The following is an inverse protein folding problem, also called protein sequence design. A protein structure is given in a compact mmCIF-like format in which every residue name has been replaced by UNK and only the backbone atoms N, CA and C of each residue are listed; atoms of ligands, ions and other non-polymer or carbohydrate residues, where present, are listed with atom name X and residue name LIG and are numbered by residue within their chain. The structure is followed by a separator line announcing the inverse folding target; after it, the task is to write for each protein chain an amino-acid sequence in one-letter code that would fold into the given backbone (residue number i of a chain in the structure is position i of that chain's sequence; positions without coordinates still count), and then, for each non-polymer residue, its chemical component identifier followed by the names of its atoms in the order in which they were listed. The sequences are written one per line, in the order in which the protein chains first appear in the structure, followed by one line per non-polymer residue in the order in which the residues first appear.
data_IF_716681085489
#
_entry.id   IF_716681085489
#
_cell.length_a   1.000
_cell.length_b   1.000
_cell.length_c   1.000
_cell.angle_alpha   90.00
_cell.angle_beta   90.00
_cell.angle_gamma   90.00
#
_symmetry.space_group_name_H-M   'P 1'
#
loop_
_entity.id
_entity.type
_entity.pdbx_description
1 polymer ?
#
# COMPACT_ATOMS: atom_id res chain seq x y z
N UNK A 1 0.18 13.29 29.31
CA UNK A 1 -0.96 12.95 29.23
C UNK A 1 -1.75 13.85 27.84
N UNK A 2 -1.98 15.21 28.39
CA UNK A 2 -2.50 16.07 27.10
C UNK A 2 -1.79 16.39 25.99
N UNK A 3 -0.31 16.58 25.69
CA UNK A 3 0.28 16.39 24.52
C UNK A 3 -0.20 15.17 23.96
N UNK A 4 -0.20 13.94 24.36
CA UNK A 4 -0.60 12.92 23.22
C UNK A 4 -1.77 12.71 23.10
N UNK A 5 -2.90 12.89 23.90
CA UNK A 5 -4.32 13.33 23.24
C UNK A 5 -4.18 14.40 22.09
N UNK A 6 -3.72 15.00 21.80
CA UNK A 6 -3.40 16.15 21.06
C UNK A 6 -2.96 15.74 19.90
N UNK A 7 -1.47 15.01 20.28
CA UNK A 7 -1.06 14.18 18.45
C UNK A 7 -1.77 12.96 18.29
N UNK A 8 -2.52 12.80 19.01
CA UNK A 8 -3.67 11.57 18.60
C UNK A 8 -4.53 12.50 17.47
N UNK A 9 -5.07 13.23 18.54
CA UNK A 9 -6.10 14.10 17.63
C UNK A 9 -5.43 14.74 16.27
N UNK A 10 -4.67 15.09 16.30
CA UNK A 10 -4.33 15.90 15.27
C UNK A 10 -3.78 14.78 13.97
N UNK A 11 -3.28 13.68 14.22
CA UNK A 11 -2.91 12.47 13.76
C UNK A 11 -4.37 12.06 13.11
N UNK A 12 -5.25 11.97 14.15
CA UNK A 12 -6.59 10.90 13.23
C UNK A 12 -7.48 12.32 12.49
N UNK A 13 -7.25 13.59 12.68
CA UNK A 13 -7.53 14.85 11.48
C UNK A 13 -7.13 14.33 10.43
N UNK A 14 -5.93 13.87 10.29
CA UNK A 14 -5.05 13.35 8.84
C UNK A 14 -3.85 14.27 8.99
N UNK A 15 -3.24 14.61 9.90
CA UNK A 15 -2.00 16.16 9.80
C UNK A 15 -0.80 14.83 10.02
N UNK A 16 -0.51 14.74 9.61
CA UNK A 16 1.41 13.62 9.16
C UNK A 16 2.21 14.21 10.66
N UNK A 17 1.96 13.44 11.67
CA UNK A 17 2.39 14.23 13.25
C UNK A 17 4.38 13.36 13.16
N UNK A 18 4.29 12.62 11.93
CA UNK A 18 5.49 11.80 12.28
C UNK A 18 6.32 10.86 12.78
N UNK A 19 5.11 10.77 13.84
CA UNK A 19 5.29 9.80 14.69
C UNK A 19 4.52 8.79 14.75
N UNK A 20 4.63 7.55 14.94
CA UNK A 20 3.84 5.78 14.40
C UNK A 20 2.86 6.27 15.93
N UNK A 21 1.79 6.72 16.12
CA UNK A 21 0.93 6.87 17.24
C UNK A 21 1.00 6.14 18.15
N UNK A 22 1.08 4.61 17.88
CA UNK A 22 1.32 3.36 18.48
C UNK A 22 2.39 3.61 19.77
N UNK A 23 3.51 4.22 18.71
CA UNK A 23 4.80 4.28 19.98
C UNK A 23 4.90 5.62 20.80
N UNK A 24 3.84 6.33 20.04
CA UNK A 24 3.52 7.53 21.01
C UNK A 24 2.98 7.16 22.58
N UNK A 25 2.03 6.22 22.28
CA UNK A 25 0.98 5.59 23.33
C UNK A 25 1.84 5.06 24.41
N UNK A 26 2.56 3.65 23.62
CA UNK A 26 3.65 2.93 24.86
C UNK A 26 4.75 3.57 25.20
N UNK A 27 5.04 5.01 24.51
CA UNK A 27 6.57 5.76 24.99
C UNK A 27 5.53 6.50 26.64
N UNK A 28 3.89 7.26 26.42
CA UNK A 28 2.88 7.54 27.12
C UNK A 28 2.88 6.51 28.40
N UNK A 29 2.85 5.22 28.38
CA UNK A 29 2.27 4.71 28.89
C UNK A 29 3.58 4.09 30.18
N UNK A 30 4.57 4.36 29.14
CA UNK A 30 5.89 4.14 30.36
C UNK A 30 6.62 5.39 30.75
N UNK A 31 6.71 6.04 30.28
CA UNK A 31 7.51 7.40 31.25
C UNK A 31 6.36 8.03 31.95
N UNK A 32 4.83 8.31 31.59
CA UNK A 32 3.90 9.06 32.35
C UNK A 32 3.07 8.82 32.60
N UNK A 33 2.81 7.28 32.78
CA UNK A 33 1.85 7.47 33.88
C UNK A 33 2.46 6.02 35.27
N UNK A 34 2.48 6.24 36.23
CA UNK A 34 2.90 5.96 37.44
C UNK A 34 2.46 4.64 38.55
N UNK A 35 0.62 4.97 38.09
CA UNK A 35 -0.09 4.42 38.86
C UNK A 35 -1.27 4.07 38.25
N UNK A 36 -1.84 3.00 38.47
CA UNK A 36 -3.00 2.26 37.86
C UNK A 36 -4.26 3.40 37.74
N UNK A 37 -4.85 4.20 38.41
CA UNK A 37 -5.86 5.06 38.31
C UNK A 37 -5.10 6.47 36.69
N UNK A 38 -4.39 6.62 36.94
CA UNK A 38 -3.26 7.28 35.94
C UNK A 38 -3.90 6.86 34.94
N UNK A 39 -3.75 5.20 34.49
CA UNK A 39 -3.46 4.40 33.37
C UNK A 39 -4.64 4.66 32.81
N UNK A 40 -6.06 4.08 33.51
CA UNK A 40 -7.62 4.66 33.63
C UNK A 40 -7.50 5.58 33.05
N UNK A 41 -7.15 6.78 33.72
CA UNK A 41 -7.07 8.41 33.01
C UNK A 41 -6.72 8.55 31.72
N UNK A 42 -5.76 8.32 31.56
CA UNK A 42 -5.10 8.55 30.46
C UNK A 42 -5.80 7.79 28.89
N UNK A 43 -6.05 6.16 29.39
CA UNK A 43 -7.05 5.53 28.17
C UNK A 43 -8.26 6.46 27.58
N UNK A 44 -8.41 6.42 28.81
CA UNK A 44 -10.49 7.40 28.53
C UNK A 44 -9.87 8.68 27.67
N UNK A 45 -8.98 9.32 28.16
CA UNK A 45 -8.61 11.31 27.62
C UNK A 45 -8.36 10.71 26.05
N UNK A 46 -7.17 10.26 25.85
CA UNK A 46 -6.81 9.72 24.40
C UNK A 46 -7.78 8.87 23.52
N UNK A 47 -8.63 7.81 24.24
CA UNK A 47 -9.94 7.47 23.36
C UNK A 47 -10.99 8.63 22.81
N UNK A 48 -10.85 9.79 24.39
CA UNK A 48 -11.93 10.48 23.69
C UNK A 48 -11.32 11.41 22.88
N UNK A 49 -9.73 11.86 22.40
CA UNK A 49 -9.01 12.78 21.61
C UNK A 49 -9.09 11.81 20.20
N UNK A 50 -8.81 10.23 20.36
CA UNK A 50 -9.19 9.69 19.20
C UNK A 50 -10.72 9.73 18.70
N UNK A 51 -11.50 9.25 19.51
CA UNK A 51 -13.52 9.35 19.03
C UNK A 51 -13.43 11.07 18.56
N UNK A 52 -12.58 11.72 19.07
CA UNK A 52 -13.52 13.19 18.03
C UNK A 52 -12.70 13.78 16.85
N UNK A 53 -11.58 13.42 17.06
CA UNK A 53 -10.72 13.80 15.33
C UNK A 53 -11.69 12.49 14.29
N UNK A 54 -11.66 11.04 14.58
CA UNK A 54 -12.38 10.56 14.04
C UNK A 54 -13.90 10.63 13.62
N UNK A 55 -14.53 11.48 14.34
CA UNK A 55 -15.50 11.59 14.27
C UNK A 55 -15.87 12.86 13.32
N UNK A 56 -14.78 13.83 13.64
CA UNK A 56 -14.76 15.19 12.80
C UNK A 56 -14.34 14.85 11.07
N UNK A 57 -13.71 13.93 11.10
CA UNK A 57 -12.94 13.39 10.09
C UNK A 57 -14.67 12.95 8.68
N UNK A 58 -14.70 12.05 9.50
CA UNK A 58 -16.43 11.38 9.33
C UNK A 58 -17.35 12.60 9.11
N UNK A 59 -17.01 13.69 9.68
CA UNK A 59 -18.46 14.54 9.18
C UNK A 59 -18.10 15.19 8.01
N UNK A 60 -17.01 15.51 8.23
CA UNK A 60 -16.03 16.83 6.78
C UNK A 60 -16.37 15.43 5.88
N UNK A 61 -16.31 13.86 5.76
CA UNK A 61 -16.22 13.03 4.72
C UNK A 61 -17.32 13.04 4.12
N UNK A 62 -18.67 13.13 5.06
CA UNK A 62 -20.19 12.71 4.97
C UNK A 62 -20.72 14.17 4.17
N UNK A 63 -20.24 15.44 4.38
CA UNK A 63 -20.69 16.71 4.22
C UNK A 63 -20.02 17.21 3.00
N UNK A 64 -18.80 17.05 3.31
CA UNK A 64 -17.59 17.32 1.90
C UNK A 64 -17.65 16.66 0.68
N UNK A 65 -17.06 15.35 1.14
CA UNK A 65 -16.21 14.29 0.49
C UNK A 65 -17.52 13.73 -0.28
N UNK A 66 -18.58 13.57 0.09
CA UNK A 66 -19.26 13.61 -1.47
C UNK A 66 -19.39 13.76 -2.47
N UNK A 67 -19.66 15.48 -2.32
CA UNK A 67 -19.92 16.52 -3.18
C UNK A 67 -18.74 16.42 -4.07
N UNK A 68 -17.53 16.77 -3.62
CA UNK A 68 -15.88 16.66 -3.77
C UNK A 68 -15.80 15.66 -4.63
N UNK A 69 -16.11 14.34 -4.48
CA UNK A 69 -15.97 13.33 -5.21
C UNK A 69 -16.71 13.10 -6.27
N UNK A 70 -18.21 13.67 -6.21
CA UNK A 70 -19.04 13.61 -7.29
C UNK A 70 -18.44 14.58 -8.29
N UNK A 71 -18.36 15.77 -7.71
CA UNK A 71 -17.20 16.76 -8.75
C UNK A 71 -15.80 16.48 -9.17
N UNK A 72 -15.11 15.73 -8.80
CA UNK A 72 -13.71 15.25 -9.09
C UNK A 72 -14.39 14.24 -10.39
N UNK A 73 -15.44 13.26 -10.13
CA UNK A 73 -15.59 12.33 -11.13
C UNK A 73 -16.93 12.35 -11.84
N UNK A 74 -17.14 13.88 -12.38
CA UNK A 74 -18.19 13.87 -13.32
C UNK A 74 -17.83 14.05 -14.98
N UNK A 75 -16.42 13.41 -14.77
CA UNK A 75 -16.33 13.02 -16.38
C UNK A 75 -16.94 11.25 -16.64
N UNK A 76 -17.20 10.61 -15.39
CA UNK A 76 -17.41 9.26 -15.40
C UNK A 76 -18.71 8.79 -14.54
N UNK A 77 -19.95 9.61 -14.93
CA UNK A 77 -20.94 9.90 -14.03
C UNK A 77 -22.03 9.09 -14.18
N UNK A 78 -22.33 8.11 -14.88
CA UNK A 78 -23.59 6.69 -14.11
C UNK A 78 -23.19 5.66 -13.88
N UNK A 79 -21.55 5.04 -13.78
CA UNK A 79 -21.83 3.59 -13.67
C UNK A 79 -21.44 3.66 -11.82
N UNK A 80 -21.12 4.51 -11.56
CA UNK A 80 -19.96 4.80 -10.49
C UNK A 80 -21.22 4.87 -8.73
N UNK A 81 -22.52 6.19 -8.71
CA UNK A 81 -23.28 5.94 -8.15
C UNK A 81 -24.11 4.76 -7.65
N UNK A 82 -24.40 3.36 -8.76
CA UNK A 82 -24.62 2.34 -8.57
C UNK A 82 -23.49 1.73 -7.23
N UNK A 83 -22.33 2.00 -7.70
CA UNK A 83 -21.26 1.25 -7.34
C UNK A 83 -21.56 1.66 -5.80
N UNK A 84 -21.24 2.96 -5.23
CA UNK A 84 -21.33 3.35 -3.79
C UNK A 84 -22.71 2.86 -3.09
N UNK A 85 -23.82 2.98 -3.98
CA UNK A 85 -25.17 2.69 -3.20
C UNK A 85 -25.22 1.24 -3.09
N UNK A 86 -24.92 0.34 -4.21
CA UNK A 86 -24.66 -1.04 -4.01
C UNK A 86 -23.86 -1.39 -2.77
N UNK A 87 -22.65 -0.89 -2.61
CA UNK A 87 -21.56 -1.37 -1.60
C UNK A 87 -22.60 -0.70 0.07
N UNK A 88 -23.20 0.34 -0.23
CA UNK A 88 -23.79 0.64 1.26
C UNK A 88 -25.27 -0.20 1.47
N UNK A 89 -25.98 -0.62 0.21
CA UNK A 89 -26.97 -1.46 0.48
C UNK A 89 -26.03 -3.02 1.10
N UNK A 90 -24.87 -3.66 0.44
CA UNK A 90 -24.69 -4.43 0.88
C UNK A 90 -23.65 -4.45 2.32
N UNK A 91 -23.17 -3.35 2.33
CA UNK A 91 -23.04 -3.62 3.97
C UNK A 91 -24.07 -2.90 5.24
N UNK A 92 -25.24 -2.71 4.78
CA UNK A 92 -26.03 -2.71 5.42
C UNK A 92 -26.66 -3.93 6.34
N UNK A 93 -26.31 -3.18 8.31
CA UNK A 93 -26.05 -4.60 8.69
C UNK A 93 -25.12 -4.42 9.54
N UNK A 94 -24.09 -4.94 8.96
CA UNK A 94 -22.89 -4.87 9.18
C UNK A 94 -21.46 -3.87 9.62
N UNK A 95 -22.51 -2.65 9.37
CA UNK A 95 -21.66 -1.11 9.39
C UNK A 95 -20.65 -1.37 11.05
N UNK A 96 -21.39 -1.92 12.42
CA UNK A 96 -20.76 -1.30 13.21
C UNK A 96 -19.26 -2.36 13.24
N UNK A 97 -19.15 -3.35 13.28
CA UNK A 97 -18.76 -4.53 13.14
C UNK A 97 -17.57 -4.19 11.88
N UNK A 98 -18.03 -3.61 10.66
CA UNK A 98 -16.53 -3.48 9.68
C UNK A 98 -15.72 -2.07 10.39
N UNK A 99 -16.73 -0.96 10.72
CA UNK A 99 -15.79 0.06 11.26
C UNK A 99 -14.89 -0.42 12.64
N UNK A 100 -15.55 -1.06 13.86
CA UNK A 100 -14.74 -2.01 14.90
C UNK A 100 -13.69 -3.01 14.07
N UNK A 101 -13.98 -3.48 13.07
CA UNK A 101 -12.79 -4.49 12.86
C UNK A 101 -11.36 -3.70 12.34
N UNK A 102 -12.21 -2.83 11.18
CA UNK A 102 -11.19 -1.87 10.34
C UNK A 102 -10.23 -0.91 11.31
N UNK A 103 -10.77 -0.26 11.84
CA UNK A 103 -11.02 0.69 13.03
C UNK A 103 -9.20 0.01 13.96
N UNK A 104 -9.40 -1.32 14.80
CA UNK A 104 -8.34 -2.17 15.12
C UNK A 104 -7.21 -2.19 13.89
N UNK A 105 -7.06 -2.19 12.68
CA UNK A 105 -6.23 -2.23 11.61
C UNK A 105 -5.13 -0.65 12.08
N UNK A 106 -4.17 -0.38 12.48
CA UNK A 106 -3.38 0.79 12.18
C UNK A 106 -3.47 1.52 11.55
N UNK A 107 -3.38 1.03 10.25
CA UNK A 107 -3.42 1.79 8.79
C UNK A 107 -4.69 2.20 8.04
N UNK A 108 -5.45 0.88 8.46
CA UNK A 108 -6.81 1.21 7.19
C UNK A 108 -8.17 1.88 8.51
N UNK A 109 -7.48 2.17 9.23
CA UNK A 109 -8.65 3.27 10.32
C UNK A 109 -8.57 4.75 10.05
N UNK A 110 -7.54 5.28 9.19
CA UNK A 110 -7.74 5.99 8.57
C UNK A 110 -8.63 6.54 7.49
N UNK A 111 -8.73 5.13 6.77
CA UNK A 111 -9.34 5.39 5.42
C UNK A 111 -11.05 4.78 5.76
N UNK A 112 -11.16 4.02 6.62
CA UNK A 112 -12.10 3.48 7.59
C UNK A 112 -13.03 5.05 7.60
N UNK A 113 -12.42 5.85 8.47
CA UNK A 113 -13.93 7.45 8.99
C UNK A 113 -13.82 8.21 7.29
N UNK A 114 -12.78 7.94 6.90
CA UNK A 114 -12.89 9.06 5.26
C UNK A 114 -14.44 8.05 4.57
N UNK A 115 -13.97 6.51 4.29
CA UNK A 115 -14.47 5.69 3.44
C UNK A 115 -16.54 5.33 3.78
N UNK A 116 -16.41 5.46 5.66
CA UNK A 116 -17.57 5.56 6.36
C UNK A 116 -18.78 6.95 5.91
N UNK A 117 -17.87 7.50 5.77
CA UNK A 117 -18.67 9.11 5.22
C UNK A 117 -18.92 9.19 3.90
N UNK A 118 -18.00 8.54 2.92
CA UNK A 118 -17.86 8.39 1.82
C UNK A 118 -20.09 7.63 1.68
N UNK A 119 -19.43 6.40 2.03
CA UNK A 119 -20.46 5.31 1.88
C UNK A 119 -22.06 6.22 2.78
N UNK A 120 -21.83 7.49 3.15
CA UNK A 120 -23.24 7.51 4.23
C UNK A 120 -23.28 6.81 5.35
N UNK A 121 -22.37 5.99 6.22
CA UNK A 121 -22.72 5.31 7.13
C UNK A 121 -23.62 6.03 8.09
N UNK A 122 -24.33 5.57 8.67
CA UNK A 122 -25.03 6.52 10.05
C UNK A 122 -24.51 6.59 11.13
N UNK A 123 -24.43 7.74 11.24
CA UNK A 123 -23.48 8.21 12.87
C UNK A 123 -23.08 7.43 14.02
N UNK A 124 -24.75 7.19 14.26
CA UNK A 124 -24.81 6.04 15.12
C UNK A 124 -24.19 4.61 14.94
N UNK A 125 -24.25 4.33 14.12
CA UNK A 125 -23.24 2.92 13.94
C UNK A 125 -22.15 3.50 13.48
N UNK A 126 -21.34 4.33 12.90
CA UNK A 126 -19.94 4.55 13.28
C UNK A 126 -19.47 4.40 14.89
N UNK A 127 -20.56 5.86 15.32
CA UNK A 127 -19.86 5.65 17.16
C UNK A 127 -19.84 4.54 18.04
N UNK A 128 -20.91 3.31 17.92
CA UNK A 128 -20.53 2.36 18.09
C UNK A 128 -20.00 1.28 17.75
N UNK A 129 -19.06 1.14 16.72
CA UNK A 129 -17.88 0.49 16.37
C UNK A 129 -16.77 1.56 16.31
N UNK A 130 -16.93 2.60 16.26
CA UNK A 130 -15.32 3.37 16.82
C UNK A 130 -15.04 3.50 18.50
N UNK A 131 -15.59 4.03 18.81
CA UNK A 131 -15.87 3.54 20.55
C UNK A 131 -14.99 2.58 21.08
N UNK A 132 -15.56 1.09 20.83
CA UNK A 132 -14.34 0.28 21.43
C UNK A 132 -13.68 0.00 20.64
N UNK A 133 -13.69 0.33 19.65
CA UNK A 133 -11.91 0.56 18.82
C UNK A 133 -11.25 1.51 19.27
N UNK A 134 -11.67 2.69 19.69
CA UNK A 134 -10.94 3.35 20.25
C UNK A 134 -10.20 3.14 21.54
N UNK A 135 -11.01 2.49 22.42
CA UNK A 135 -10.56 2.20 23.50
C UNK A 135 -9.50 0.95 23.43
N UNK A 136 -9.94 0.10 23.01
CA UNK A 136 -8.86 -1.22 22.64
C UNK A 136 -7.65 -0.61 21.85
N UNK A 137 -7.44 0.18 20.63
CA UNK A 137 -6.60 0.69 20.22
C UNK A 137 -5.92 1.49 20.85
N UNK A 138 -6.15 2.27 21.80
CA UNK A 138 -5.55 3.14 22.87
C UNK A 138 -5.23 2.19 24.06
N UNK A 139 -5.83 1.58 24.70
CA UNK A 139 -6.04 0.38 25.81
C UNK A 139 -4.82 -0.42 25.66
N UNK A 140 -4.60 -0.96 24.60
CA UNK A 140 -3.43 -2.10 23.96
C UNK A 140 -1.59 -1.63 24.54
N UNK A 141 -1.56 -0.31 23.38
CA UNK A 141 0.24 -0.12 23.06
C UNK A 141 0.12 0.76 24.40
N UNK A 142 -1.00 0.96 25.13
CA UNK A 142 -0.65 2.15 26.60
C UNK A 142 -0.40 1.06 27.60
N UNK A 143 -0.93 0.49 27.82
CA UNK A 143 -1.04 -0.71 28.54
C UNK A 143 0.12 -1.90 28.70
N UNK A 144 0.80 -1.83 27.49
CA UNK A 144 2.07 -2.76 27.38
C UNK A 144 2.44 -2.00 27.90
N UNK A 145 3.41 -0.38 27.53
CA UNK A 145 4.05 0.80 28.29
C UNK A 145 4.12 0.67 29.50
N UNK A 146 2.87 0.91 30.08
CA UNK A 146 2.90 0.98 31.55
C UNK A 146 3.24 -0.35 32.19
N UNK A 147 3.08 -1.97 31.45
CA UNK A 147 3.68 -3.27 32.21
C UNK A 147 5.36 -3.31 32.07
N UNK A 148 5.52 -2.93 30.89
CA UNK A 148 7.28 -3.54 30.45
C UNK A 148 8.38 -1.86 30.75
N UNK A 149 7.96 -0.77 31.65
CA UNK A 149 8.45 0.54 31.29
C UNK A 149 10.12 0.04 31.47
N UNK A 150 10.69 -1.24 31.67
CA UNK A 150 11.66 -0.90 31.99
C UNK A 150 12.71 -1.69 30.50
N UNK A 151 11.82 -2.14 30.04
CA UNK A 151 11.96 -3.07 28.77
C UNK A 151 11.79 -2.43 27.25
N UNK A 152 11.13 -0.78 27.37
CA UNK A 152 10.34 0.06 26.50
C UNK A 152 11.66 0.19 25.38
N UNK A 153 12.68 0.23 25.57
CA UNK A 153 13.37 0.88 24.15
C UNK A 153 13.62 0.00 23.27
N UNK A 154 13.64 -1.62 23.97
CA UNK A 154 13.85 -2.57 22.84
C UNK A 154 12.60 -3.35 22.01
N UNK A 155 11.25 -3.04 22.80
CA UNK A 155 9.62 -3.62 22.16
C UNK A 155 9.52 -2.00 21.44
N UNK A 156 10.35 -1.35 21.46
CA UNK A 156 9.82 0.27 21.16
C UNK A 156 10.27 -0.11 19.38
N UNK A 157 11.51 -0.88 19.32
CA UNK A 157 12.46 -0.67 17.88
C UNK A 157 11.54 -1.80 17.42
N UNK A 158 11.69 -3.21 18.09
CA UNK A 158 10.60 -4.45 17.29
C UNK A 158 9.14 -3.92 16.92
N UNK A 159 8.35 -3.29 17.69
CA UNK A 159 7.41 -2.96 17.50
C UNK A 159 7.11 -2.30 16.44
N UNK A 160 7.99 -1.25 16.20
CA UNK A 160 8.12 -0.41 14.73
C UNK A 160 8.55 -1.01 13.65
N UNK A 161 9.58 -1.91 14.14
CA UNK A 161 9.73 -2.71 12.98
C UNK A 161 8.66 -3.82 12.29
N UNK A 162 7.94 -4.56 13.47
CA UNK A 162 6.77 -5.64 12.98
C UNK A 162 5.57 -4.80 12.64
N UNK A 163 5.40 -3.18 13.09
CA UNK A 163 3.97 -2.39 12.11
C UNK A 163 4.83 -2.06 10.97
N UNK A 164 6.27 -1.79 10.46
CA UNK A 164 6.56 -1.55 9.15
C UNK A 164 6.32 -2.65 8.19
N UNK A 165 6.62 -4.11 8.89
CA UNK A 165 7.01 -5.22 8.05
C UNK A 165 4.94 -5.80 7.55
N UNK A 166 4.00 -4.92 8.66
CA UNK A 166 3.18 -5.51 8.30
C UNK A 166 2.33 -4.26 7.59
N UNK A 167 2.94 -3.24 7.82
CA UNK A 167 2.29 -1.83 6.93
C UNK A 167 3.03 -2.39 5.39
N UNK A 168 3.76 -2.58 5.13
CA UNK A 168 4.68 -2.88 3.56
C UNK A 168 3.81 -4.44 3.08
N UNK A 169 3.67 -5.62 3.82
CA UNK A 169 3.22 -6.46 3.40
C UNK A 169 1.74 -7.09 3.53
N UNK A 170 0.69 -6.56 4.03
CA UNK A 170 -0.82 -6.72 3.95
C UNK A 170 -1.24 -5.95 2.84
N UNK A 171 -0.70 -4.44 2.16
CA UNK A 171 -0.72 -4.00 0.99
C UNK A 171 -0.42 -5.00 -0.19
N UNK A 172 0.97 -5.10 0.04
CA UNK A 172 1.63 -6.37 -1.44
C UNK A 172 1.07 -7.53 -1.48
N UNK A 173 0.44 -8.19 -0.66
CA UNK A 173 -0.93 -9.23 -0.13
C UNK A 173 -2.03 -8.87 -1.04
N UNK A 174 -2.49 -7.71 -0.68
CA UNK A 174 -3.53 -7.65 -1.22
C UNK A 174 -3.67 -7.20 -2.67
N UNK A 175 -2.49 -6.19 -3.41
CA UNK A 175 -2.21 -6.40 -4.99
C UNK A 175 -1.65 -7.51 -5.20
N UNK A 176 -0.73 -8.42 -4.80
CA UNK A 176 -0.80 -10.08 -5.14
C UNK A 176 -1.73 -10.79 -5.19
N UNK A 177 -3.09 -10.74 -4.19
CA UNK A 177 -4.14 -11.66 -4.70
C UNK A 177 -5.10 -10.90 -5.26
N UNK A 178 -5.08 -9.51 -5.75
CA UNK A 178 -5.79 -8.93 -6.66
C UNK A 178 -5.34 -9.35 -8.03
N UNK A 179 -3.89 -9.26 -8.03
CA UNK A 179 -3.06 -9.66 -9.39
C UNK A 179 -3.32 -10.96 -10.15
N UNK A 180 -3.53 -11.80 -9.26
CA UNK A 180 -3.78 -13.80 -8.86
C UNK A 180 -5.05 -14.01 -9.23
N UNK A 181 -6.16 -13.23 -8.81
CA UNK A 181 -7.39 -13.06 -8.60
C UNK A 181 -8.15 -12.65 -10.42
N UNK A 182 -7.25 -12.06 -10.83
CA UNK A 182 -7.48 -10.77 -11.92
C UNK A 182 -7.21 -11.94 -13.35
N UNK A 183 -6.01 -12.64 -12.86
CA UNK A 183 -4.50 -13.50 -14.10
C UNK A 183 -5.91 -14.85 -13.89
N UNK A 184 -6.55 -15.25 -13.05
CA UNK A 184 -7.64 -16.18 -12.43
C UNK A 184 -8.91 -16.44 -13.35
N UNK A 185 -9.28 -14.99 -13.09
CA UNK A 185 -10.35 -14.81 -14.12
C UNK A 185 -10.84 -14.89 -15.30
N UNK A 186 -9.32 -15.25 -15.92
CA UNK A 186 -9.41 -15.64 -17.48
C UNK A 186 -10.13 -17.05 -17.96
N UNK A 187 -11.27 -17.11 -18.35
CA UNK A 187 -11.60 -18.53 -18.75
C UNK A 187 -10.93 -20.04 -19.14
N UNK A 188 -9.94 -19.04 -19.87
CA UNK A 188 -8.65 -20.33 -21.04
C UNK A 188 -7.92 -19.89 -20.66
N UNK A 189 -6.56 -21.37 -20.55
CA UNK A 189 -5.06 -21.30 -20.43
C UNK A 189 -4.20 -20.02 -21.20
N UNK A 190 -4.99 -19.42 -22.19
CA UNK A 190 -4.26 -18.45 -22.99
C UNK A 190 -4.28 -16.65 -22.18
N UNK A 191 -5.78 -16.54 -22.22
CA UNK A 191 -6.19 -15.74 -21.52
C UNK A 191 -5.39 -15.32 -20.26
N UNK A 192 -4.93 -16.40 -19.35
CA UNK A 192 -4.71 -16.57 -18.14
C UNK A 192 -2.80 -16.27 -18.61
N UNK A 193 -2.44 -16.85 -19.01
CA UNK A 193 -0.70 -16.89 -19.88
C UNK A 193 -0.35 -15.31 -20.33
N UNK A 194 -1.64 -14.41 -21.17
CA UNK A 194 -1.41 -13.06 -21.73
C UNK A 194 -1.17 -12.29 -20.72
N UNK A 195 -2.03 -12.31 -19.93
CA UNK A 195 -2.57 -11.73 -18.40
C UNK A 195 -1.26 -11.65 -17.25
N UNK A 196 -0.43 -13.28 -16.74
CA UNK A 196 0.72 -13.18 -16.43
C UNK A 196 1.42 -13.00 -16.84
N UNK A 197 2.07 -12.96 -18.01
CA UNK A 197 2.99 -11.76 -18.75
C UNK A 197 3.19 -10.96 -18.80
N UNK A 198 1.68 -10.05 -18.87
CA UNK A 198 1.72 -8.89 -18.86
C UNK A 198 2.18 -8.56 -16.73
N UNK A 199 1.32 -9.07 -16.31
CA UNK A 199 1.91 -8.45 -14.45
C UNK A 199 3.41 -8.37 -14.40
N UNK A 200 3.90 -10.30 -14.83
CA UNK A 200 5.26 -10.21 -14.18
C UNK A 200 6.27 -9.77 -14.85
N UNK A 201 5.62 -9.20 -16.31
CA UNK A 201 7.14 -7.93 -17.32
C UNK A 201 6.73 -6.27 -16.28
N UNK A 202 5.68 -6.41 -16.20
CA UNK A 202 5.48 -4.75 -15.25
C UNK A 202 6.52 -4.77 -13.99
N UNK A 203 6.20 -6.20 -13.13
CA UNK A 203 6.69 -6.14 -12.10
C UNK A 203 8.74 -6.17 -12.52
N UNK A 204 8.93 -7.04 -13.04
CA UNK A 204 10.43 -7.13 -13.48
C UNK A 204 10.91 -5.46 -14.02
N UNK A 205 10.01 -5.35 -14.92
CA UNK A 205 10.36 -4.08 -15.64
C UNK A 205 10.54 -2.65 -14.46
N UNK A 206 9.81 -2.77 -13.72
CA UNK A 206 9.84 -1.77 -12.38
C UNK A 206 10.98 -1.86 -11.14
N UNK A 207 10.99 -2.98 -11.00
CA UNK A 207 12.50 -3.61 -10.52
C UNK A 207 13.74 -2.96 -11.18
N UNK A 208 13.49 -3.26 -12.69
CA UNK A 208 15.13 -2.93 -12.99
C UNK A 208 14.85 -1.61 -13.35
N UNK A 209 14.02 -0.69 -13.58
CA UNK A 209 14.13 0.89 -13.30
C UNK A 209 14.44 1.14 -11.85
N UNK A 210 13.74 0.80 -11.37
CA UNK A 210 13.69 1.33 -10.01
C UNK A 210 15.81 1.11 -9.22
N UNK A 211 16.00 -0.10 -9.56
CA UNK A 211 17.89 -0.20 -9.94
C UNK A 211 18.46 0.52 -10.36
N UNK A 212 18.34 0.70 -11.70
CA UNK A 212 18.71 1.74 -12.91
C UNK A 212 18.64 3.03 -12.21
N UNK A 213 17.84 3.19 -11.46
CA UNK A 213 17.39 5.27 -10.79
C UNK A 213 18.12 5.08 -9.47
N UNK A 214 18.67 3.56 -8.94
CA UNK A 214 19.54 3.89 -7.51
C UNK A 214 20.69 3.83 -7.65
N UNK A 215 21.45 3.26 -8.69
CA UNK A 215 22.28 3.02 -9.74
C UNK A 215 23.10 4.55 -9.93
N UNK A 216 22.34 5.19 -10.94
CA UNK A 216 22.58 6.20 -11.50
C UNK A 216 22.74 7.05 -10.24
N UNK A 217 21.69 7.51 -9.22
CA UNK A 217 21.74 8.34 -8.30
C UNK A 217 23.28 7.99 -7.58
N UNK A 218 23.57 6.67 -7.19
CA UNK A 218 24.64 6.50 -6.38
C UNK A 218 25.81 6.50 -7.17
N UNK A 219 25.81 7.08 -8.48
CA UNK A 219 27.01 7.01 -9.31
C UNK A 219 27.17 8.69 -9.28
N UNK A 220 25.91 9.19 -9.43
CA UNK A 220 25.82 10.68 -9.49
C UNK A 220 26.66 11.31 -8.31
N UNK A 221 26.52 10.59 -6.53
CA UNK A 221 27.05 10.80 -5.56
C UNK A 221 28.63 10.93 -5.61
N UNK A 222 29.02 9.64 -6.49
CA UNK A 222 30.78 8.94 -6.45
C UNK A 222 31.20 10.17 -6.98
N UNK A 223 30.92 10.72 -8.79
CA UNK A 223 31.39 11.71 -9.43
C UNK A 223 31.36 12.42 -8.86
N UNK A 224 30.71 13.44 -8.08
CA UNK A 224 30.48 14.61 -7.13
C UNK A 224 31.63 14.58 -6.28
N UNK A 225 32.06 13.67 -5.60
CA UNK A 225 32.79 13.26 -4.60
C UNK A 225 34.82 13.23 -4.89
N UNK A 226 34.11 13.40 -6.43
CA UNK A 226 35.77 12.98 -7.06
C UNK A 226 36.31 11.98 -7.21
N UNK A 227 35.69 10.99 -6.54
CA UNK A 227 36.17 9.38 -6.67
C UNK A 227 36.07 9.02 -7.79
N UNK A 228 37.10 8.97 -8.32
CA UNK A 228 37.28 8.06 -10.10
C UNK A 228 36.09 8.30 -11.02
N UNK A 229 36.05 9.62 -11.44
CA UNK A 229 35.11 9.64 -12.97
C UNK A 229 35.25 8.81 -14.40
N UNK A 230 36.87 8.49 -14.33
CA UNK A 230 37.53 7.31 -15.55
C UNK A 230 37.00 5.84 -14.91
N UNK A 231 37.02 5.36 -14.22
CA UNK A 231 36.60 3.86 -13.84
C UNK A 231 35.32 4.06 -13.40
N UNK A 232 34.80 4.66 -14.01
CA UNK A 232 32.69 4.49 -13.99
C UNK A 232 32.16 4.77 -15.33
N UNK A 233 33.15 5.17 -16.58
CA UNK A 233 32.65 5.30 -18.02
C UNK A 233 32.27 4.08 -17.94
N UNK A 234 32.33 2.47 -17.65
CA UNK A 234 32.37 1.02 -18.59
C UNK A 234 30.22 1.18 -18.19
N UNK A 235 30.99 1.54 -16.97
CA UNK A 235 29.01 1.14 -16.15
C UNK A 235 27.83 1.71 -17.28
N UNK A 236 27.98 2.89 -17.69
CA UNK A 236 27.25 3.40 -18.68
C UNK A 236 26.28 2.87 -19.68
N UNK A 237 27.20 1.60 -20.34
CA UNK A 237 26.67 1.20 -21.27
C UNK A 237 25.95 0.02 -21.47
N UNK A 238 25.85 -0.30 -20.03
CA UNK A 238 25.51 -1.86 -19.02
C UNK A 238 23.79 -0.92 -18.65
N UNK A 239 24.13 0.27 -18.28
CA UNK A 239 22.57 0.89 -17.55
C UNK A 239 21.98 0.93 -19.04
N UNK A 240 22.06 1.98 -20.15
CA UNK A 240 21.71 2.09 -21.48
C UNK A 240 20.54 0.43 -21.91
N UNK A 241 21.89 -0.59 -22.07
CA UNK A 241 21.28 -1.93 -22.13
C UNK A 241 20.00 -2.22 -21.31
N UNK A 242 20.57 -2.03 -20.24
CA UNK A 242 19.50 -2.69 -19.26
C UNK A 242 18.05 -1.90 -19.10
N UNK A 243 17.84 -0.37 -19.65
CA UNK A 243 16.68 0.77 -19.87
C UNK A 243 16.36 0.45 -21.22
N UNK A 244 17.06 -0.28 -21.98
CA UNK A 244 16.24 -1.18 -23.17
C UNK A 244 15.75 -1.60 -23.30
N UNK A 245 15.93 -2.62 -22.39
CA UNK A 245 15.74 -3.95 -22.38
C UNK A 245 14.43 -3.98 -21.07
N UNK A 246 14.54 -2.84 -20.35
CA UNK A 246 12.99 -2.57 -19.32
C UNK A 246 12.33 -2.07 -19.95
N UNK A 247 12.22 -0.98 -21.04
CA UNK A 247 11.30 -0.47 -22.45
C UNK A 247 10.63 -1.73 -22.80
N UNK A 248 11.53 -2.39 -23.95
CA UNK A 248 11.15 -3.42 -24.53
C UNK A 248 10.27 -4.13 -23.60
N UNK A 249 10.32 -4.76 -22.59
CA UNK A 249 9.55 -5.86 -21.77
C UNK A 249 7.95 -4.71 -21.69
N UNK A 250 8.34 -3.39 -21.04
CA UNK A 250 7.00 -2.42 -20.80
C UNK A 250 6.43 -2.73 -22.06
N UNK A 251 6.67 -2.33 -23.41
CA UNK A 251 6.11 -2.13 -24.86
C UNK A 251 5.51 -3.71 -24.66
N UNK A 252 6.18 -4.91 -24.41
CA UNK A 252 5.15 -5.91 -24.59
C UNK A 252 4.43 -6.69 -23.46
N UNK A 253 4.44 -5.96 -22.04
CA UNK A 253 3.71 -6.01 -21.08
C UNK A 253 2.18 -5.15 -21.60
N UNK A 254 2.45 -4.18 -22.18
CA UNK A 254 1.45 -3.48 -22.53
C UNK A 254 0.37 -3.83 -23.94
N UNK A 255 0.92 -4.09 -24.86
CA UNK A 255 0.37 -5.28 -25.60
C UNK A 255 -0.31 -6.45 -24.98
N UNK A 256 0.60 -7.01 -24.72
CA UNK A 256 -0.32 -8.43 -23.65
C UNK A 256 -1.40 -8.29 -23.25
N UNK A 257 -1.19 -7.12 -22.71
CA UNK A 257 -2.49 -6.22 -21.58
C UNK A 257 -3.31 -6.15 -22.53
N UNK A 258 -3.27 -5.58 -23.54
CA UNK A 258 -4.19 -5.43 -24.79
C UNK A 258 -4.99 -5.74 -25.66
N UNK A 259 -4.28 -7.33 -25.50
CA UNK A 259 -4.50 -8.67 -26.87
C UNK A 259 -5.44 -9.32 -25.62
N UNK A 260 -5.77 -9.17 -24.09
CA UNK A 260 -6.36 -10.23 -23.21
C UNK A 260 -7.95 -9.86 -23.59
N UNK A 261 -8.79 -8.60 -23.92
CA UNK A 261 -10.23 -8.81 -24.08
C UNK A 261 -9.94 -9.40 -25.48
N UNK A 262 -9.79 -9.36 -26.42
CA UNK A 262 -9.81 -10.07 -28.07
C UNK A 262 -9.90 -11.34 -27.61
N UNK A 263 -8.99 -12.30 -27.29
CA UNK A 263 -9.23 -13.77 -26.64
C UNK A 263 -10.34 -14.14 -26.42
N UNK A 264 -11.63 -13.60 -25.56
CA UNK A 264 -12.90 -13.86 -25.63
C UNK A 264 -14.14 -13.57 -26.56
N UNK A 265 -13.69 -13.53 -27.40
CA UNK A 265 -14.86 -13.79 -28.56
C UNK A 265 -14.83 -15.10 -29.01
N UNK A 266 -15.22 -16.10 -29.28
CA UNK A 266 -16.12 -17.29 -29.44
C UNK A 266 -15.89 -17.54 -31.37
N UNK A 267 -14.97 -16.74 -32.00
CA UNK A 267 -14.97 -16.54 -33.29
C UNK A 267 -13.72 -17.91 -34.29
N UNK A 268 -14.47 -18.78 -34.87
CA UNK A 268 -14.19 -20.34 -35.32
C UNK A 268 -12.75 -20.21 -36.28
N UNK A 269 -12.36 -19.18 -36.34
CA UNK A 269 -11.08 -18.70 -37.49
C UNK A 269 -9.60 -18.84 -36.71
N UNK A 270 -8.85 -19.92 -37.44
CA UNK A 270 -7.61 -20.13 -37.10
C UNK A 270 -6.83 -20.40 -36.57
N UNK A 271 -6.61 -21.66 -36.86
CA UNK A 271 -5.45 -23.11 -36.50
C UNK A 271 -3.96 -23.05 -37.03
N UNK A 272 -3.79 -21.47 -36.80
CA UNK A 272 -2.88 -20.57 -37.76
C UNK A 272 -1.37 -20.18 -36.44
N UNK A 273 -2.29 -19.67 -35.02
CA UNK A 273 -1.50 -19.21 -33.97
C UNK A 273 -0.13 -19.83 -32.84
N UNK A 274 -0.05 -20.89 -32.72
CA UNK A 274 0.57 -21.61 -31.56
C UNK A 274 2.16 -21.21 -32.19
N UNK A 275 2.54 -20.61 -32.66
CA UNK A 275 4.18 -20.96 -33.23
C UNK A 275 4.14 -19.11 -33.35
N UNK A 276 3.41 -18.18 -33.04
CA UNK A 276 3.61 -16.89 -32.82
C UNK A 276 3.33 -16.70 -31.28
N UNK A 277 2.60 -17.34 -30.17
CA UNK A 277 2.54 -17.58 -29.44
C UNK A 277 3.79 -18.04 -28.53
N UNK A 278 4.23 -19.18 -29.14
CA UNK A 278 5.34 -19.51 -28.65
C UNK A 278 6.69 -18.45 -29.10
N UNK A 279 6.71 -18.15 -30.02
CA UNK A 279 7.97 -16.94 -30.28
C UNK A 279 7.53 -15.75 -29.48
N UNK A 280 6.95 -15.30 -29.24
CA UNK A 280 6.46 -14.18 -28.01
C UNK A 280 6.73 -14.46 -27.04
N UNK A 281 6.65 -15.80 -26.35
CA UNK A 281 6.81 -16.34 -25.26
C UNK A 281 8.02 -16.78 -24.81
N UNK A 282 9.22 -17.00 -26.17
CA UNK A 282 10.21 -17.32 -25.65
C UNK A 282 11.11 -15.76 -25.97
N UNK A 283 10.42 -15.02 -26.61
CA UNK A 283 10.95 -13.35 -26.16
C UNK A 283 10.99 -12.74 -25.39
N UNK A 284 9.98 -12.75 -24.77
CA UNK A 284 9.60 -12.55 -23.32
C UNK A 284 10.11 -12.94 -22.07
N UNK A 285 10.41 -14.69 -22.61
CA UNK A 285 11.22 -15.02 -21.30
C UNK A 285 12.85 -14.48 -21.45
N UNK A 286 12.97 -14.37 -22.78
CA UNK A 286 14.75 -13.97 -23.19
C UNK A 286 14.79 -12.17 -22.72
N UNK A 287 14.12 -11.59 -22.47
CA UNK A 287 13.63 -10.06 -21.75
C UNK A 287 13.68 -10.12 -20.62
N UNK A 288 13.18 -11.10 -20.00
CA UNK A 288 12.95 -10.99 -18.57
C UNK A 288 14.39 -11.37 -17.85
N UNK A 289 15.15 -12.90 -18.76
CA UNK A 289 16.47 -13.66 -18.37
C UNK A 289 17.40 -12.53 -18.54
N UNK A 290 17.45 -11.56 -19.74
CA UNK A 290 18.54 -10.48 -20.10
C UNK A 290 18.63 -9.45 -19.02
N UNK A 291 17.28 -8.96 -18.51
CA UNK A 291 17.28 -8.07 -17.08
C UNK A 291 18.37 -8.87 -15.95
N UNK A 292 17.73 -9.69 -15.67
CA UNK A 292 18.12 -10.33 -14.77
C UNK A 292 19.61 -10.52 -14.92
N UNK A 293 20.31 -11.27 -15.90
CA UNK A 293 21.73 -11.54 -16.04
C UNK A 293 22.24 -10.12 -16.14
N UNK A 294 22.05 -9.40 -16.54
CA UNK A 294 22.81 -8.06 -16.53
C UNK A 294 22.67 -7.06 -15.46
N UNK A 295 21.96 -6.92 -14.64
CA UNK A 295 21.45 -6.87 -13.33
C UNK A 295 22.77 -7.43 -12.20
N UNK A 296 22.47 -9.10 -12.47
CA UNK A 296 23.53 -9.58 -11.78
C UNK A 296 24.97 -9.23 -12.18
N UNK A 297 25.25 -9.26 -13.66
CA UNK A 297 26.56 -9.00 -14.15
C UNK A 297 27.00 -7.58 -13.72
N UNK A 298 26.04 -6.36 -13.51
CA UNK A 298 26.52 -5.55 -13.01
C UNK A 298 26.89 -5.15 -11.32
N UNK A 299 26.32 -6.21 -10.85
CA UNK A 299 26.39 -6.12 -9.21
C UNK A 299 28.15 -7.16 -8.88
N UNK A 300 28.30 -8.16 -9.96
CA UNK A 300 29.35 -8.99 -9.54
C UNK A 300 30.55 -8.41 -10.11
N UNK A 301 30.22 -7.39 -11.40
CA UNK A 301 31.46 -6.71 -11.46
C UNK A 301 31.85 -5.33 -11.11
N UNK A 302 30.66 -4.77 -10.68
CA UNK A 302 31.07 -3.07 -9.83
C UNK A 302 30.52 -3.20 -8.38
N UNK A 303 30.78 -4.56 -7.83
CA UNK A 303 30.32 -4.69 -6.10
C UNK A 303 31.83 -4.13 -5.55
N UNK A 304 32.35 -3.08 -5.70
CA UNK A 304 33.16 -2.59 -4.98
C UNK A 304 32.62 -1.20 -4.74
N UNK A 305 31.74 -0.56 -5.44
CA UNK A 305 31.32 0.87 -5.93
C UNK A 305 29.52 1.43 -5.12
#
# INVERSE_FOLDING_TARGET
MLIVALLVFAGELGVPTGIALEVALLLAGSYAIHSFPALIFGIILVSVADILGTTAIHIISRTGGRRAMLWLLRHQSTWQHDILDRWSNRLSGHEVMLVFLVRILPLVRMYISIGSGLLAIPFKAFLQGAIPAAFVWVGIPMTLGYLFRDQVHEFAAEYTYAAYVILFALPALGVITAIAGWVRRGGFFRARLHRFRSALGFTVAAIGLAYLIMKVWRLGEMVATGLGALSLLPIYPWLLVLAALALALLAMAVIDLRAAPRTQQPSNARRHLPIVELATTIVWVSLVAGISAIMIGIELHYLVL
#
